data_IF_663035185094
#
_entry.id   IF_663035185094
#
_cell.length_a   1.000
_cell.length_b   1.000
_cell.length_c   1.000
_cell.angle_alpha   90.00
_cell.angle_beta   90.00
_cell.angle_gamma   90.00
#
_symmetry.space_group_name_H-M   'P 1'
#
loop_
_entity.id
_entity.type
_entity.pdbx_description
1 polymer ?
#
# COMPACT_ATOMS: atom_id res chain seq x y z
N UNK A 1 27.33 25.82 -19.69
CA UNK A 1 26.29 24.91 -19.71
C UNK A 1 25.67 25.65 -18.16
N UNK A 2 24.69 26.14 -18.26
CA UNK A 2 23.75 26.78 -16.97
C UNK A 2 22.80 25.76 -16.50
N UNK A 3 22.97 25.04 -15.39
CA UNK A 3 22.18 24.24 -15.04
C UNK A 3 20.76 25.06 -13.81
N UNK A 4 19.65 24.82 -14.74
CA UNK A 4 18.45 25.29 -13.74
C UNK A 4 18.58 24.61 -12.60
N UNK A 5 18.54 25.45 -11.46
CA UNK A 5 17.83 24.98 -10.22
C UNK A 5 17.00 23.97 -10.34
N UNK A 6 16.85 22.83 -9.68
CA UNK A 6 15.44 22.40 -8.82
C UNK A 6 14.28 22.63 -8.99
N UNK A 7 13.94 23.96 -8.00
CA UNK A 7 12.95 25.02 -8.03
C UNK A 7 12.43 25.31 -9.36
N UNK A 8 13.26 25.15 -10.36
CA UNK A 8 12.75 25.81 -11.86
C UNK A 8 11.92 24.20 -12.58
N UNK A 9 12.72 23.05 -12.35
CA UNK A 9 11.98 22.05 -12.57
C UNK A 9 10.57 21.53 -11.88
N UNK A 10 10.88 21.68 -10.61
CA UNK A 10 9.21 21.71 -9.95
C UNK A 10 8.32 22.53 -10.17
N UNK A 11 8.94 23.43 -10.46
CA UNK A 11 7.55 24.37 -11.90
C UNK A 11 7.17 23.99 -12.60
N UNK A 12 8.11 23.44 -13.31
CA UNK A 12 7.53 22.83 -14.52
C UNK A 12 6.86 21.58 -14.70
N UNK A 13 7.44 20.42 -13.59
CA UNK A 13 7.03 19.26 -13.56
C UNK A 13 5.22 19.93 -12.61
N UNK A 14 5.20 21.13 -11.89
CA UNK A 14 3.78 20.96 -11.12
C UNK A 14 2.98 21.38 -12.20
N UNK A 15 3.31 22.21 -13.92
CA UNK A 15 2.28 22.80 -14.72
C UNK A 15 2.13 21.06 -15.18
N UNK A 16 2.87 20.31 -15.44
CA UNK A 16 2.61 19.23 -15.76
C UNK A 16 1.57 17.89 -15.53
N UNK A 17 1.59 18.12 -14.30
CA UNK A 17 0.97 17.17 -13.37
C UNK A 17 -0.98 16.81 -14.09
N UNK A 18 -1.27 18.02 -14.08
CA UNK A 18 -2.84 17.24 -14.89
C UNK A 18 -2.60 16.25 -15.83
N UNK A 19 -1.83 16.26 -16.60
CA UNK A 19 -1.62 15.46 -17.63
C UNK A 19 -1.02 14.09 -17.09
N UNK A 20 -1.13 12.77 -18.04
CA UNK A 20 -0.05 11.53 -18.16
C UNK A 20 1.42 12.13 -18.49
N UNK A 21 1.49 13.15 -19.01
CA UNK A 21 2.71 14.18 -19.50
C UNK A 21 4.33 14.14 -18.23
N UNK A 22 3.48 13.49 -17.00
CA UNK A 22 4.76 13.58 -16.08
C UNK A 22 5.43 12.31 -16.20
N UNK A 23 4.86 11.24 -16.87
CA UNK A 23 5.34 9.91 -16.96
C UNK A 23 7.20 10.01 -18.23
N UNK A 24 6.22 10.73 -19.35
CA UNK A 24 6.72 11.10 -20.15
C UNK A 24 8.31 11.55 -20.02
N UNK A 25 8.09 12.73 -18.91
CA UNK A 25 9.21 13.11 -17.90
C UNK A 25 10.69 12.49 -17.53
N UNK A 26 9.85 11.30 -17.65
CA UNK A 26 11.05 10.31 -16.49
C UNK A 26 11.85 9.33 -17.75
N UNK A 27 11.41 10.14 -18.95
CA UNK A 27 12.73 9.20 -19.79
C UNK A 27 13.35 10.82 -20.76
N UNK A 28 13.36 11.20 -20.42
CA UNK A 28 14.24 12.85 -20.76
C UNK A 28 15.72 12.46 -20.32
N UNK A 29 15.98 12.40 -18.92
CA UNK A 29 17.13 12.27 -18.37
C UNK A 29 17.19 11.81 -17.00
N UNK A 30 18.38 11.22 -16.65
CA UNK A 30 18.57 10.75 -14.89
C UNK A 30 18.17 11.50 -13.99
N UNK A 31 18.77 12.82 -14.82
CA UNK A 31 18.28 14.13 -13.40
C UNK A 31 16.92 14.53 -13.35
N UNK A 32 16.07 14.62 -14.63
CA UNK A 32 14.52 14.46 -14.47
C UNK A 32 13.76 13.42 -13.47
N UNK A 33 14.23 11.95 -14.16
CA UNK A 33 14.09 10.97 -13.82
C UNK A 33 13.98 10.90 -11.69
N UNK A 34 15.24 11.37 -11.69
CA UNK A 34 15.60 11.39 -10.02
C UNK A 34 14.62 12.61 -9.71
N UNK A 35 14.18 13.71 -9.79
CA UNK A 35 13.27 14.81 -9.27
C UNK A 35 11.61 14.01 -9.47
N UNK A 36 11.54 13.35 -10.81
CA UNK A 36 10.03 13.13 -11.03
C UNK A 36 9.26 11.98 -10.39
N UNK A 37 10.48 10.50 -10.05
CA UNK A 37 9.92 9.25 -9.53
C UNK A 37 9.15 9.99 -7.66
N UNK A 38 9.61 10.69 -7.55
CA UNK A 38 9.16 11.03 -5.87
C UNK A 38 7.98 11.89 -5.77
N UNK A 39 7.72 12.28 -7.32
CA UNK A 39 6.47 13.63 -7.17
C UNK A 39 5.13 12.14 -7.57
N UNK A 40 5.53 11.71 -8.58
CA UNK A 40 4.56 10.37 -9.17
C UNK A 40 4.07 9.48 -8.30
N UNK A 41 5.08 8.84 -7.35
CA UNK A 41 5.08 8.06 -6.07
C UNK A 41 4.50 8.67 -4.80
N UNK A 42 4.39 10.16 -4.62
CA UNK A 42 3.86 10.51 -3.68
C UNK A 42 2.43 10.49 -3.42
N UNK A 43 1.66 10.12 -4.63
CA UNK A 43 0.18 9.56 -4.65
C UNK A 43 0.08 8.79 -5.49
N UNK A 44 0.71 7.46 -5.24
CA UNK A 44 0.28 6.25 -6.15
C UNK A 44 -1.26 6.54 -7.21
N UNK A 45 -1.31 7.04 -8.29
CA UNK A 45 -2.70 6.77 -8.95
C UNK A 45 -3.02 5.22 -8.88
N UNK A 46 -4.47 5.47 -9.27
CA UNK A 46 -5.41 4.28 -8.78
C UNK A 46 -4.34 3.19 -9.13
N UNK A 47 -4.36 2.54 -7.72
CA UNK A 47 -3.24 1.50 -7.97
C UNK A 47 -4.52 0.20 -7.93
N UNK A 48 -5.61 0.40 -8.10
CA UNK A 48 -6.04 -0.95 -8.54
C UNK A 48 -5.81 -1.36 -10.34
N UNK A 49 -5.81 -0.27 -10.98
CA UNK A 49 -5.27 -0.27 -12.51
C UNK A 49 -4.37 -0.76 -13.19
N UNK A 50 -3.52 -0.30 -12.22
CA UNK A 50 -1.73 -0.76 -12.59
C UNK A 50 -1.35 -1.89 -11.48
N UNK A 51 -1.16 -2.80 -11.76
CA UNK A 51 -0.64 -4.37 -10.85
C UNK A 51 0.87 -4.30 -11.18
N UNK A 52 1.51 -3.38 -11.46
CA UNK A 52 2.66 -3.47 -11.75
C UNK A 52 2.78 -2.32 -10.35
N UNK A 53 2.47 -1.74 -9.58
CA UNK A 53 2.32 -0.89 -8.94
C UNK A 53 2.75 -1.91 -7.70
N UNK A 54 1.59 -2.85 -7.13
CA UNK A 54 1.72 -3.62 -6.36
C UNK A 54 2.78 -4.62 -6.33
N UNK A 55 3.13 -4.97 -7.68
CA UNK A 55 4.61 -5.90 -7.52
C UNK A 55 5.69 -5.10 -6.95
N UNK A 56 6.02 -3.74 -7.46
CA UNK A 56 7.11 -3.13 -6.95
C UNK A 56 7.17 -2.55 -5.21
N UNK A 57 6.15 -2.83 -4.65
CA UNK A 57 5.57 -2.77 -2.96
C UNK A 57 6.46 -3.82 -2.50
N UNK A 58 5.66 -5.09 -3.41
CA UNK A 58 6.08 -6.36 -2.89
C UNK A 58 7.53 -6.82 -2.73
N UNK A 59 7.84 -5.80 -3.57
CA UNK A 59 9.67 -6.14 -4.12
C UNK A 59 10.47 -5.34 -2.35
N UNK A 60 9.49 -4.47 -2.20
CA UNK A 60 10.20 -3.61 -0.87
C UNK A 60 9.81 -4.02 0.34
N UNK A 61 9.27 -5.48 0.33
CA UNK A 61 8.85 -6.27 1.79
C UNK A 61 10.21 -6.43 2.60
N UNK A 62 10.39 -6.20 3.83
CA UNK A 62 11.28 -6.98 4.88
C UNK A 62 10.50 -8.37 5.02
N UNK A 63 11.88 -9.29 5.67
CA UNK A 63 11.61 -10.64 6.35
C UNK A 63 10.19 -10.91 6.93
N UNK A 64 10.21 -10.26 8.01
CA UNK A 64 9.18 -9.81 9.10
C UNK A 64 7.60 -9.39 8.40
N UNK A 65 7.73 -8.86 7.36
CA UNK A 65 6.48 -8.21 6.19
C UNK A 65 6.34 -9.75 5.61
N UNK A 66 6.80 -10.46 4.81
CA UNK A 66 6.77 -11.37 4.10
C UNK A 66 6.50 -12.55 4.49
N UNK A 67 6.51 -12.66 6.52
CA UNK A 67 5.83 -13.87 7.24
C UNK A 67 4.16 -13.89 7.02
N UNK A 68 3.59 -12.94 7.10
CA UNK A 68 2.52 -12.82 6.87
C UNK A 68 1.75 -13.51 5.52
N UNK A 69 2.60 -13.85 4.20
CA UNK A 69 2.47 -14.54 3.01
C UNK A 69 2.27 -15.84 3.06
N UNK A 70 3.43 -16.55 3.97
CA UNK A 70 3.48 -17.95 4.65
C UNK A 70 2.89 -18.79 4.27
N UNK A 71 1.41 -18.30 5.16
CA UNK A 71 0.24 -19.30 5.58
C UNK A 71 -0.19 -19.38 3.81
N UNK A 72 -0.07 -18.27 2.85
CA UNK A 72 -0.86 -18.52 1.66
C UNK A 72 -0.38 -18.86 0.60
N UNK A 73 0.91 -19.70 0.98
CA UNK A 73 1.79 -19.83 -0.36
C UNK A 73 2.28 -19.11 -0.98
N UNK A 74 2.03 -18.01 -0.80
CA UNK A 74 2.02 -16.66 -1.85
C UNK A 74 3.95 -16.77 -2.11
N UNK A 75 3.93 -16.86 -3.42
CA UNK A 75 5.57 -16.18 -3.64
C UNK A 75 5.86 -15.21 -4.37
N UNK A 76 6.78 -14.53 -3.59
CA UNK A 76 6.95 -13.22 -4.35
C UNK A 76 7.89 -13.19 -5.55
N UNK A 77 7.64 -12.12 -5.85
CA UNK A 77 8.92 -12.04 -7.75
C UNK A 77 10.40 -11.96 -7.55
N UNK A 78 10.88 -13.13 -7.54
CA UNK A 78 12.21 -12.91 -7.31
C UNK A 78 12.77 -11.75 -8.75
N UNK A 79 12.51 -10.90 -8.49
CA UNK A 79 13.04 -9.47 -9.10
C UNK A 79 14.34 -9.02 -8.94
N UNK A 80 15.63 -8.17 -9.27
CA UNK A 80 15.87 -7.68 -8.87
C UNK A 80 15.24 -6.44 -7.47
N UNK A 81 15.64 -5.52 -6.76
CA UNK A 81 15.71 -4.40 -5.79
C UNK A 81 15.14 -3.35 -7.07
N UNK A 82 14.27 -2.86 -6.91
CA UNK A 82 14.04 -1.43 -7.49
C UNK A 82 15.37 -0.18 -7.12
N UNK A 83 15.16 -0.01 -8.19
CA UNK A 83 16.45 1.10 -8.63
C UNK A 83 15.75 2.36 -7.00
N UNK A 84 14.69 2.74 -6.92
CA UNK A 84 14.37 3.80 -6.26
C UNK A 84 13.49 3.19 -4.88
N UNK A 85 13.49 3.70 -3.55
CA UNK A 85 12.59 3.36 -2.55
C UNK A 85 11.41 3.72 -2.55
N UNK A 86 10.18 3.10 -3.50
CA UNK A 86 9.39 3.84 -3.91
C UNK A 86 8.07 4.00 -2.61
N UNK A 87 8.65 3.00 -2.12
CA UNK A 87 8.05 2.93 -1.08
C UNK A 87 7.84 3.96 0.55
N UNK A 88 8.85 4.81 0.28
CA UNK A 88 9.12 5.77 1.07
C UNK A 88 8.67 7.22 1.03
N UNK A 89 8.72 7.24 -0.65
CA UNK A 89 8.11 8.30 -1.18
C UNK A 89 6.18 8.51 -0.91
N UNK A 90 5.83 7.10 -1.42
CA UNK A 90 4.28 7.44 -0.49
C UNK A 90 3.98 8.31 0.55
N UNK A 91 3.22 9.17 0.26
CA UNK A 91 2.37 9.99 1.18
C UNK A 91 0.78 10.07 1.20
N UNK A 92 0.01 9.15 0.38
CA UNK A 92 -1.19 8.62 0.93
C UNK A 92 -1.46 7.06 0.69
N UNK A 93 -2.18 5.88 1.28
CA UNK A 93 -2.18 4.88 0.85
C UNK A 93 -4.18 4.40 0.95
N UNK A 94 -4.74 4.90 0.01
CA UNK A 94 -6.33 4.46 -0.06
C UNK A 94 -6.59 3.51 -0.16
N UNK A 95 -8.22 3.30 -0.29
CA UNK A 95 -8.72 2.13 -0.83
C UNK A 95 -8.66 1.41 -2.04
N UNK A 96 -8.25 1.90 -3.11
CA UNK A 96 -7.33 1.47 -4.27
C UNK A 96 -6.39 0.27 -3.57
N UNK A 97 -5.77 0.44 -2.85
CA UNK A 97 -4.94 -0.65 -2.40
C UNK A 97 -5.51 -2.32 -2.54
N UNK A 98 -6.72 -2.51 -1.71
CA UNK A 98 -7.72 -3.26 -1.73
C UNK A 98 -7.56 -3.80 -3.01
N UNK A 99 -8.36 -3.33 -4.32
CA UNK A 99 -8.59 -4.05 -5.47
C UNK A 99 -7.60 -3.83 -6.20
N UNK A 100 -6.30 -3.39 -6.22
CA UNK A 100 -5.36 -3.68 -6.97
C UNK A 100 -4.14 -5.16 -5.95
N UNK A 101 -4.15 -4.86 -4.97
CA UNK A 101 -3.96 -6.71 -4.32
C UNK A 101 -4.89 -7.92 -5.12
N UNK A 102 -6.11 -7.15 -4.81
CA UNK A 102 -6.98 -8.39 -5.04
C UNK A 102 -6.65 -8.60 -7.14
N UNK A 103 -6.43 -7.76 -7.54
CA UNK A 103 -6.32 -7.67 -8.87
C UNK A 103 -4.94 -8.75 -9.57
N UNK A 104 -4.22 -8.58 -8.91
CA UNK A 104 -2.43 -8.85 -8.72
C UNK A 104 -2.76 -10.15 -8.33
N UNK A 105 -3.00 -10.98 -7.20
CA UNK A 105 -3.52 -11.93 -6.59
C UNK A 105 -4.35 -13.03 -7.58
N UNK A 106 -5.43 -11.90 -8.92
CA UNK A 106 -5.94 -12.82 -9.26
C UNK A 106 -5.32 -13.03 -10.74
N UNK A 107 -4.42 -12.25 -11.28
CA UNK A 107 -3.30 -12.23 -12.13
C UNK A 107 -2.17 -13.58 -11.94
N UNK A 108 -2.02 -13.76 -10.26
CA UNK A 108 -1.07 -14.72 -10.30
C UNK A 108 -1.69 -16.00 -10.55
N UNK A 109 -2.78 -16.15 -10.22
CA UNK A 109 -3.91 -17.54 -10.26
C UNK A 109 -4.42 -18.01 -8.87
N UNK A 110 -3.56 -16.87 -7.73
CA UNK A 110 -3.78 -17.26 -6.48
C UNK A 110 -5.25 -17.59 -5.83
N UNK A 111 -6.44 -16.62 -6.31
CA UNK A 111 -7.75 -16.41 -5.93
C UNK A 111 -8.75 -17.66 -6.17
N UNK A 112 -8.17 -18.41 -7.57
CA UNK A 112 -9.05 -19.95 -7.68
C UNK A 112 -8.39 -21.00 -6.12
N UNK A 113 -7.62 -20.66 -6.28
CA UNK A 113 -7.24 -22.09 -4.93
C UNK A 113 -8.13 -21.61 -3.60
N UNK A 114 -9.07 -20.33 -3.54
CA UNK A 114 -9.12 -20.09 -2.22
C UNK A 114 -10.96 -19.81 -2.51
N UNK A 115 -11.19 -20.77 -2.69
CA UNK A 115 -13.14 -20.89 -3.11
C UNK A 115 -13.76 -20.32 -1.86
N UNK A 116 -13.52 -20.95 -0.94
CA UNK A 116 -14.05 -20.70 0.58
C UNK A 116 -13.58 -19.19 1.31
N UNK A 117 -12.31 -18.90 1.05
CA UNK A 117 -12.21 -17.57 2.00
C UNK A 117 -11.49 -16.79 1.11
N UNK A 118 -12.08 -16.04 -0.28
CA UNK A 118 -11.24 -15.65 -1.01
C UNK A 118 -10.49 -14.23 -0.70
N UNK A 119 -10.97 -13.54 0.35
CA UNK A 119 -10.43 -12.24 1.03
C UNK A 119 -9.24 -12.46 1.98
N UNK A 120 -8.67 -13.90 2.64
CA UNK A 120 -7.77 -13.47 3.54
C UNK A 120 -6.59 -13.72 2.87
N UNK A 121 -6.03 -14.19 1.66
CA UNK A 121 -4.92 -14.04 0.99
C UNK A 121 -5.16 -12.47 0.66
N UNK A 122 -5.91 -11.91 0.42
CA UNK A 122 -5.89 -10.03 0.26
C UNK A 122 -5.42 -9.61 1.03
N UNK A 123 -6.40 -10.23 2.21
CA UNK A 123 -5.95 -9.13 3.67
C UNK A 123 -4.62 -9.42 4.20
N UNK A 124 -4.11 -10.48 4.00
CA UNK A 124 -2.48 -10.89 4.37
C UNK A 124 -1.12 -10.17 3.49
N UNK A 125 -1.61 -9.39 2.15
CA UNK A 125 -1.06 -9.11 1.43
C UNK A 125 -0.93 -7.76 1.56
N UNK A 126 -2.50 -7.13 1.94
CA UNK A 126 -2.84 -5.69 2.53
C UNK A 126 -1.76 -5.34 3.53
N UNK A 127 -1.83 -6.49 4.56
CA UNK A 127 -1.29 -6.26 5.97
C UNK A 127 0.17 -6.12 5.75
N UNK A 128 0.70 -7.45 4.96
CA UNK A 128 2.08 -6.78 4.79
C UNK A 128 2.55 -5.89 4.06
N UNK A 129 1.95 -4.71 3.13
CA UNK A 129 2.31 -3.79 2.69
C UNK A 129 2.07 -2.67 3.46
N UNK A 130 0.93 -2.26 4.00
CA UNK A 130 0.68 -1.44 4.52
C UNK A 130 1.56 -1.40 6.20
N UNK A 131 2.40 -2.25 6.45
CA UNK A 131 3.43 -2.45 7.58
C UNK A 131 4.58 -2.12 7.04
N UNK A 132 4.83 -2.54 5.86
CA UNK A 132 5.94 -1.90 5.05
C UNK A 132 5.51 -0.14 4.78
N UNK A 133 4.71 0.44 4.37
CA UNK A 133 4.23 1.74 4.09
C UNK A 133 4.77 2.35 5.77
N UNK A 134 4.19 2.13 6.78
CA UNK A 134 4.57 2.25 7.67
C UNK A 134 5.82 2.43 8.10
N UNK A 135 6.69 1.54 8.03
CA UNK A 135 7.92 0.94 8.28
C UNK A 135 8.80 2.21 7.32
N UNK A 136 8.51 2.46 6.17
CA UNK A 136 9.46 3.02 5.09
C UNK A 136 9.12 4.30 5.01
N UNK A 137 7.97 4.89 4.91
CA UNK A 137 7.50 6.37 4.87
C UNK A 137 7.78 6.82 6.11
N UNK A 138 8.26 7.47 5.66
CA UNK A 138 8.87 9.44 6.47
C UNK A 138 7.62 10.32 6.10
N UNK A 139 6.94 10.34 5.03
CA UNK A 139 6.03 11.17 4.66
C UNK A 139 4.70 10.22 4.08
N UNK A 140 4.24 9.68 5.02
CA UNK A 140 3.11 9.09 4.92
C UNK A 140 1.96 10.04 5.77
N UNK A 141 1.08 10.80 5.24
CA UNK A 141 0.37 11.40 6.13
C UNK A 141 -1.47 10.42 5.99
N UNK A 142 -1.79 9.94 4.94
CA UNK A 142 -2.87 9.31 4.81
C UNK A 142 -3.06 7.81 4.86
N UNK A 143 -3.45 7.23 5.40
CA UNK A 143 -3.72 6.22 5.49
C UNK A 143 -5.18 5.30 5.74
N UNK A 144 -5.67 5.08 4.65
CA UNK A 144 -7.14 4.36 4.66
C UNK A 144 -7.05 2.78 4.58
N UNK A 145 -7.87 2.57 5.58
CA UNK A 145 -7.85 0.74 6.09
C UNK A 145 -9.02 0.38 6.43
N UNK A 146 -9.34 -0.45 5.04
CA UNK A 146 -10.84 -1.23 5.17
C UNK A 146 -10.73 -2.95 6.11
N UNK A 147 -11.55 -3.19 6.57
CA UNK A 147 -11.64 -4.35 6.55
C UNK A 147 -11.05 -5.01 8.12
N UNK A 148 -11.45 -6.13 8.61
CA UNK A 148 -10.07 -6.49 9.41
C UNK A 148 -8.20 -6.67 9.58
N UNK A 149 -7.95 -5.52 9.63
CA UNK A 149 -6.43 -5.49 9.48
C UNK A 149 -5.65 -5.61 10.54
N UNK A 150 -6.27 -6.12 11.92
CA UNK A 150 -6.08 -6.26 13.12
C UNK A 150 -4.87 -7.21 13.13
N UNK A 151 -3.46 -6.68 12.94
CA UNK A 151 -2.32 -7.46 13.19
C UNK A 151 -1.69 -6.25 13.90
N UNK A 152 -1.01 -7.50 15.37
CA UNK A 152 -0.28 -6.82 16.23
C UNK A 152 1.12 -5.90 15.35
N UNK A 153 1.60 -6.63 14.43
CA UNK A 153 2.32 -6.14 13.96
C UNK A 153 2.26 -4.70 13.55
N UNK A 154 0.97 -4.32 12.83
CA UNK A 154 0.52 -3.07 12.29
C UNK A 154 0.63 -1.89 13.33
N UNK A 155 0.23 -2.77 14.33
CA UNK A 155 -0.47 -1.78 15.69
C UNK A 155 1.14 -0.96 16.10
N UNK A 156 2.01 -2.10 16.49
CA UNK A 156 3.31 -1.62 16.87
C UNK A 156 4.25 -0.39 15.85
N UNK A 157 3.95 -0.84 14.19
CA UNK A 157 4.36 0.55 13.28
C UNK A 157 3.79 1.44 13.37
N UNK A 158 1.93 1.36 13.30
CA UNK A 158 1.34 2.46 13.85
C UNK A 158 1.98 3.53 14.95
N UNK A 159 2.14 2.73 16.49
CA UNK A 159 2.46 3.41 17.37
C UNK A 159 4.01 4.00 17.33
N UNK A 160 5.04 3.74 16.40
CA UNK A 160 5.75 4.40 15.73
C UNK A 160 6.13 5.76 14.91
N UNK A 161 5.06 5.58 14.10
CA UNK A 161 4.87 6.34 13.10
C UNK A 161 4.36 7.83 13.72
N UNK A 162 4.88 9.14 13.59
CA UNK A 162 4.24 9.92 14.20
C UNK A 162 4.27 10.96 12.76
N UNK A 163 4.15 10.66 11.51
CA UNK A 163 4.12 10.81 10.48
C UNK A 163 2.61 10.67 9.78
N UNK A 164 1.34 10.11 10.35
CA UNK A 164 0.35 10.21 9.80
C UNK A 164 -0.29 11.46 10.29
N UNK A 165 -1.26 12.16 9.62
CA UNK A 165 -2.13 13.46 9.87
C UNK A 165 -3.86 12.88 9.84
N UNK A 166 -3.93 11.36 8.72
CA UNK A 166 -5.23 11.43 8.77
C UNK A 166 -5.21 9.70 8.68
N UNK A 167 -5.98 9.00 9.56
CA UNK A 167 -6.20 7.44 9.65
C UNK A 167 -7.70 6.89 9.93
N UNK A 168 -8.29 6.24 9.24
CA UNK A 168 -9.24 6.12 8.30
C UNK A 168 -9.50 4.62 8.84
N UNK A 169 -10.02 3.78 9.41
CA UNK A 169 -9.93 2.49 9.83
C UNK A 169 -11.92 2.21 9.97
N UNK A 170 -12.04 1.52 8.76
CA UNK A 170 -13.61 1.59 8.63
C UNK A 170 -13.08 -0.08 9.05
N UNK A 171 -13.74 -0.61 9.93
CA UNK A 171 -14.49 -2.03 10.39
C UNK A 171 -15.60 -2.02 10.36
N UNK A 172 -16.01 -2.78 9.81
CA UNK A 172 -17.07 -3.54 9.65
C UNK A 172 -17.32 -3.91 10.99
N UNK A 173 -18.68 -3.24 12.13
CA UNK A 173 -18.81 -3.67 12.56
C UNK A 173 -19.22 -5.41 13.22
N UNK A 174 -19.00 -6.31 13.58
CA UNK A 174 -19.50 -7.78 13.80
C UNK A 174 -19.88 -7.38 14.95
N UNK A 175 -21.63 -7.41 14.85
CA UNK A 175 -22.29 -6.85 16.08
C UNK A 175 -22.07 -8.38 16.81
N UNK A 176 -21.51 -8.21 18.14
CA UNK A 176 -21.87 -9.18 19.38
C UNK A 176 -23.59 -9.29 19.66
N UNK A 177 -23.85 -10.10 18.98
CA UNK A 177 -25.33 -10.55 19.46
C UNK A 177 -25.33 -11.01 21.10
N UNK A 178 -25.39 -10.26 22.08
CA UNK A 178 -25.40 -10.60 23.37
C UNK A 178 -26.23 -12.10 23.86
N UNK A 179 -25.17 -12.59 24.15
CA UNK A 179 -25.93 -13.94 25.10
C UNK A 179 -26.81 -13.49 26.03
N UNK A 180 -27.82 -13.03 25.99
CA UNK A 180 -29.27 -12.45 27.14
C UNK A 180 -29.17 -13.95 27.65
N UNK A 181 -29.40 -14.00 29.14
CA UNK A 181 -29.68 -15.04 29.80
C UNK A 181 -30.91 -15.40 29.81
N UNK A 182 -30.32 -16.52 29.69
CA UNK A 182 -31.94 -17.81 30.09
C UNK A 182 -31.58 -18.48 31.33
N UNK A 183 -32.01 -17.43 32.57
CA UNK A 183 -31.92 -17.91 33.65
C UNK A 183 -33.54 -17.56 34.26
N UNK A 184 -34.00 -18.68 33.54
CA UNK A 184 -35.58 -19.41 34.50
C UNK A 184 -35.50 -18.75 35.89
N UNK A 185 -35.75 -17.92 36.47
CA UNK A 185 -36.84 -17.83 38.40
C UNK A 185 -38.04 -18.74 37.74
N UNK A 186 -38.42 -19.61 38.31
CA UNK A 186 -39.80 -20.11 39.12
C UNK A 186 -40.07 -20.66 39.83
N UNK A 187 -40.35 -20.66 41.02
CA UNK A 187 -40.25 -20.69 42.51
C UNK A 187 -39.40 -21.12 43.27
#
# INVERSE_FOLDING_TARGET
MILLPNECFFKIFDYLKTDYSLFSCLLVNRHWCRLIVPILWSEPTDCSVDKRLIRIYLLSLNVEEQTLLIPFNIILPNYSKPLFEYASYTKSVGFCLHDGVKNWLNDEGYIDNYKRNRNEPVNAVKCSLIAMFLRTSKKLKILEINGTICNKMISNYLYRNTTISYLNICTKTIEFKGMGNNGRSSL
#
